data_IF_817850333288
#
_entry.id   IF_817850333288
#
_cell.length_a   1.000
_cell.length_b   1.000
_cell.length_c   1.000
_cell.angle_alpha   90.00
_cell.angle_beta   90.00
_cell.angle_gamma   90.00
#
_symmetry.space_group_name_H-M   'P 1'
#
loop_
_entity.id
_entity.type
_entity.pdbx_description
1 polymer ?
#
# COMPACT_ATOMS: atom_id res chain seq x y z
N UNK A 1 13.04 -5.61 2.66
CA UNK A 1 13.48 -7.36 2.45
C UNK A 1 12.68 -7.86 0.97
N UNK A 2 13.83 -8.73 0.34
CA UNK A 2 12.76 -9.12 -0.74
C UNK A 2 12.74 -10.51 -1.14
N UNK A 3 11.79 -11.48 -1.11
CA UNK A 3 11.63 -12.68 -1.39
C UNK A 3 11.25 -13.51 -3.08
N UNK A 4 12.17 -13.65 -3.76
CA UNK A 4 12.80 -14.45 -5.26
C UNK A 4 11.93 -15.65 -4.58
N UNK A 5 10.32 -15.80 -4.81
CA UNK A 5 9.34 -16.83 -4.60
C UNK A 5 9.70 -17.69 -5.85
N UNK A 6 9.04 -18.94 -6.18
CA UNK A 6 8.78 -20.20 -7.11
C UNK A 6 10.48 -20.93 -7.31
N UNK A 7 11.08 -21.03 -6.84
CA UNK A 7 12.66 -21.91 -6.98
C UNK A 7 12.48 -23.50 -7.44
N UNK A 8 11.43 -23.58 -7.18
CA UNK A 8 10.78 -25.07 -7.05
C UNK A 8 10.14 -24.85 -9.02
N UNK A 9 10.58 -23.46 -9.67
CA UNK A 9 10.14 -23.87 -10.80
C UNK A 9 11.46 -23.18 -12.08
N UNK A 10 11.32 -23.70 -12.69
CA UNK A 10 12.75 -23.07 -13.91
C UNK A 10 12.81 -21.49 -13.99
N UNK A 11 13.81 -20.61 -13.71
CA UNK A 11 14.03 -19.54 -13.52
C UNK A 11 15.47 -18.53 -14.22
N UNK A 12 15.12 -17.32 -13.80
CA UNK A 12 16.22 -16.67 -14.36
C UNK A 12 17.60 -17.44 -13.74
N UNK A 13 18.89 -16.92 -13.21
CA UNK A 13 20.14 -17.09 -13.17
C UNK A 13 19.10 -15.88 -11.84
N UNK A 14 19.97 -16.51 -10.25
CA UNK A 14 20.15 -15.52 -9.07
C UNK A 14 21.26 -14.32 -9.46
N UNK A 15 22.14 -14.48 -10.29
CA UNK A 15 23.07 -13.07 -10.31
C UNK A 15 22.05 -12.51 -11.38
N UNK A 16 21.53 -12.35 -12.61
CA UNK A 16 20.78 -11.84 -13.16
C UNK A 16 19.62 -11.34 -12.81
N UNK A 17 19.12 -12.41 -11.63
CA UNK A 17 17.92 -11.73 -10.75
C UNK A 17 18.06 -10.03 -9.78
N UNK A 18 18.89 -10.87 -9.25
CA UNK A 18 19.82 -9.51 -8.54
C UNK A 18 20.09 -8.01 -9.25
N UNK A 19 21.04 -8.04 -10.06
CA UNK A 19 21.17 -7.01 -11.26
C UNK A 19 19.64 -6.81 -11.77
N UNK A 20 18.77 -7.57 -12.00
CA UNK A 20 17.73 -6.60 -12.42
C UNK A 20 16.89 -6.26 -11.49
N UNK A 21 16.60 -6.73 -10.00
CA UNK A 21 15.98 -5.90 -9.00
C UNK A 21 16.69 -4.63 -8.78
N UNK A 22 18.36 -4.44 -8.83
CA UNK A 22 19.15 -2.84 -8.85
C UNK A 22 18.97 -2.08 -9.63
N UNK A 23 18.68 -2.58 -10.89
CA UNK A 23 18.74 -1.88 -11.89
C UNK A 23 17.14 -0.98 -12.08
N UNK A 24 15.99 -2.09 -11.49
CA UNK A 24 14.12 -1.82 -12.11
C UNK A 24 13.85 -0.81 -10.20
N UNK A 25 14.33 -1.59 -9.61
CA UNK A 25 14.19 -0.58 -8.03
C UNK A 25 14.76 0.48 -7.50
N UNK A 26 16.12 0.21 -8.00
CA UNK A 26 16.88 1.25 -7.95
C UNK A 26 17.42 1.17 -6.29
N UNK A 27 17.65 -0.15 -6.09
CA UNK A 27 18.44 -0.40 -4.44
C UNK A 27 19.23 -1.32 -4.66
N UNK A 28 20.38 -1.25 -3.73
CA UNK A 28 21.04 -2.19 -3.21
C UNK A 28 20.82 -3.73 -2.94
N UNK A 29 20.91 -4.55 -3.04
CA UNK A 29 20.91 -5.82 -3.01
C UNK A 29 21.70 -7.23 -1.81
N UNK A 30 21.13 -7.56 -0.71
CA UNK A 30 22.26 -8.18 -0.29
C UNK A 30 21.58 -9.42 0.07
N UNK A 31 22.04 -10.55 -0.49
CA UNK A 31 21.77 -12.19 -0.50
C UNK A 31 21.76 -12.49 1.03
N UNK A 32 20.87 -12.89 1.63
CA UNK A 32 20.74 -13.95 3.15
C UNK A 32 20.58 -14.65 2.96
N UNK A 33 20.02 -15.29 2.07
CA UNK A 33 20.31 -17.03 1.61
C UNK A 33 20.18 -16.79 0.01
N UNK A 34 21.06 -18.21 -0.74
CA UNK A 34 20.94 -18.28 -2.29
C UNK A 34 20.72 -20.09 -2.37
N UNK A 35 20.00 -20.21 -3.49
CA UNK A 35 19.15 -20.86 -3.73
C UNK A 35 20.07 -22.17 -4.68
N UNK A 36 20.49 -23.30 -4.15
CA UNK A 36 20.75 -24.68 -4.56
C UNK A 36 20.59 -25.42 -5.83
N UNK A 37 20.26 -24.98 -7.03
CA UNK A 37 19.84 -25.51 -8.29
C UNK A 37 18.67 -24.32 -8.27
N UNK A 38 17.86 -25.09 -9.24
CA UNK A 38 16.39 -24.24 -9.55
C UNK A 38 15.69 -25.49 -10.15
N UNK A 39 14.49 -24.70 -10.21
CA UNK A 39 13.41 -26.14 -11.06
C UNK A 39 13.37 -26.88 -10.64
N UNK A 40 13.13 -28.14 -10.96
CA UNK A 40 13.46 -29.72 -11.23
C UNK A 40 14.96 -30.07 -10.31
N UNK A 41 15.38 -29.05 -9.72
CA UNK A 41 17.30 -29.71 -9.62
C UNK A 41 17.19 -28.73 -8.31
N UNK A 42 16.34 -27.79 -7.98
CA UNK A 42 16.47 -27.00 -6.76
C UNK A 42 16.07 -28.02 -5.51
N UNK A 43 17.24 -27.98 -4.32
CA UNK A 43 17.73 -28.83 -3.68
C UNK A 43 17.37 -28.26 -2.57
N UNK A 44 17.23 -26.63 -2.38
CA UNK A 44 17.65 -26.13 -1.07
C UNK A 44 17.95 -24.84 -0.77
N UNK A 45 18.64 -24.28 0.11
CA UNK A 45 19.35 -22.65 0.46
C UNK A 45 20.06 -22.82 1.10
N UNK A 46 20.96 -22.03 1.12
CA UNK A 46 22.44 -21.95 2.27
C UNK A 46 21.93 -20.38 2.45
N UNK A 47 22.32 -20.63 3.68
CA UNK A 47 22.38 -19.07 4.36
C UNK A 47 23.60 -18.64 4.82
N UNK A 48 23.84 -17.17 4.01
CA UNK A 48 25.50 -16.74 4.02
C UNK A 48 26.11 -16.63 5.33
N UNK A 49 25.14 -15.76 6.50
CA UNK A 49 25.39 -15.47 7.23
C UNK A 49 25.23 -16.67 8.42
N UNK A 50 24.40 -17.39 8.60
CA UNK A 50 24.46 -18.62 9.65
C UNK A 50 25.27 -19.68 9.29
N UNK A 51 25.88 -19.96 7.98
CA UNK A 51 26.89 -20.85 7.20
C UNK A 51 25.99 -22.01 7.20
N UNK A 52 24.60 -21.94 7.10
CA UNK A 52 23.92 -22.92 7.05
C UNK A 52 23.47 -23.76 6.17
N UNK A 53 23.28 -24.56 5.33
CA UNK A 53 22.25 -25.49 4.42
C UNK A 53 20.87 -25.90 4.77
N UNK A 54 19.86 -25.44 4.28
CA UNK A 54 18.57 -26.21 4.31
C UNK A 54 18.08 -26.61 2.89
N UNK A 55 18.01 -27.87 3.11
CA UNK A 55 17.62 -29.28 2.08
C UNK A 55 15.99 -28.86 1.85
N UNK A 56 15.23 -28.56 0.63
CA UNK A 56 14.27 -29.14 0.49
C UNK A 56 13.47 -30.35 0.12
N UNK A 57 12.60 -30.85 0.39
CA UNK A 57 11.93 -31.87 -0.08
C UNK A 57 10.27 -31.46 -0.46
N UNK A 58 10.22 -31.91 -2.07
CA UNK A 58 9.19 -31.61 -2.56
C UNK A 58 7.69 -32.41 -1.57
N UNK A 59 8.24 -33.51 -1.02
CA UNK A 59 7.05 -34.39 -0.33
C UNK A 59 7.02 -34.15 0.64
N UNK A 60 7.73 -33.23 1.26
CA UNK A 60 7.41 -33.09 3.46
C UNK A 60 7.29 -31.12 3.55
N UNK A 61 5.81 -30.90 2.66
CA UNK A 61 5.52 -29.68 2.49
C UNK A 61 4.48 -28.71 4.42
N UNK A 62 5.26 -29.62 5.40
CA UNK A 62 4.52 -29.12 6.39
C UNK A 62 5.34 -29.84 7.80
N UNK A 63 5.89 -30.49 7.65
CA UNK A 63 6.65 -31.35 8.86
C UNK A 63 8.10 -31.17 8.78
N UNK A 64 8.61 -30.67 8.95
CA UNK A 64 10.05 -30.58 9.72
C UNK A 64 11.24 -30.77 8.20
N UNK A 65 11.72 -29.60 8.26
CA UNK A 65 12.70 -29.73 6.90
C UNK A 65 14.32 -30.10 8.19
N UNK A 66 13.90 -31.19 9.00
CA UNK A 66 14.87 -31.72 9.55
C UNK A 66 15.86 -32.67 8.32
N UNK A 67 16.91 -32.12 7.97
CA UNK A 67 17.94 -32.89 6.74
C UNK A 67 18.77 -32.13 6.83
N UNK A 68 20.20 -32.09 7.72
CA UNK A 68 21.54 -31.56 7.80
C UNK A 68 21.50 -30.35 7.88
N UNK A 69 21.67 -29.56 9.11
CA UNK A 69 22.38 -28.32 9.58
C UNK A 69 23.57 -28.53 8.86
N UNK A 70 24.20 -28.37 8.20
CA UNK A 70 25.65 -28.43 8.08
C UNK A 70 26.54 -27.40 8.10
N UNK A 71 27.50 -26.78 8.52
CA UNK A 71 28.20 -25.67 7.94
C UNK A 71 29.19 -25.83 7.18
N UNK A 72 29.22 -27.08 7.11
CA UNK A 72 30.85 -27.70 6.19
C UNK A 72 30.06 -28.44 4.45
N UNK A 73 30.54 -27.19 4.08
CA UNK A 73 30.01 -27.47 2.21
C UNK A 73 30.87 -28.60 1.58
N UNK A 74 31.71 -29.59 2.22
CA UNK A 74 32.58 -30.72 2.31
C UNK A 74 31.73 -31.54 3.17
N UNK A 75 30.67 -31.61 3.75
CA UNK A 75 30.45 -33.07 4.37
C UNK A 75 29.72 -33.79 3.31
N UNK A 76 30.13 -34.86 3.52
CA UNK A 76 29.84 -36.16 2.43
C UNK A 76 28.20 -36.22 2.07
N UNK A 77 28.05 -36.52 3.30
CA UNK A 77 25.92 -36.26 3.15
C UNK A 77 25.45 -35.48 2.57
N UNK A 78 25.91 -34.33 2.55
CA UNK A 78 25.84 -33.21 1.72
C UNK A 78 25.81 -33.47 0.32
N UNK A 79 26.95 -33.43 -0.11
CA UNK A 79 27.53 -34.10 -1.15
C UNK A 79 26.73 -34.89 -1.83
N UNK A 80 26.21 -36.22 -0.70
CA UNK A 80 25.52 -37.43 -1.67
C UNK A 80 23.67 -36.56 -1.72
N UNK A 81 23.31 -36.26 -0.96
CA UNK A 81 21.87 -35.53 -1.13
C UNK A 81 21.82 -34.57 -2.36
N UNK A 82 22.80 -33.22 -2.74
CA UNK A 82 22.37 -32.47 -3.22
C UNK A 82 22.88 -32.57 -4.63
N UNK A 83 24.41 -33.42 -4.88
CA UNK A 83 25.09 -33.83 -5.90
C UNK A 83 26.60 -33.01 -5.85
N UNK A 84 27.26 -32.99 -6.69
CA UNK A 84 28.90 -33.21 -6.45
C UNK A 84 28.18 -31.73 -7.19
N UNK A 85 28.30 -31.15 -8.52
CA UNK A 85 27.85 -30.21 -9.58
C UNK A 85 27.12 -29.16 -8.74
N UNK A 86 26.33 -29.36 -8.27
CA UNK A 86 25.46 -28.21 -7.61
C UNK A 86 26.25 -27.54 -6.31
N UNK A 87 27.14 -28.36 -5.77
CA UNK A 87 28.08 -27.81 -4.63
C UNK A 87 29.11 -27.79 -4.86
N UNK A 88 29.99 -27.50 -6.25
CA UNK A 88 30.58 -26.90 -6.78
C UNK A 88 30.44 -25.38 -7.00
N UNK A 89 29.32 -25.92 -7.81
CA UNK A 89 28.77 -24.29 -8.15
C UNK A 89 27.91 -23.54 -7.16
N UNK A 90 27.70 -23.79 -6.18
CA UNK A 90 27.71 -23.03 -4.86
C UNK A 90 29.01 -22.76 -4.16
N UNK A 91 29.88 -22.86 -4.23
CA UNK A 91 31.17 -22.87 -3.62
C UNK A 91 31.41 -21.27 -4.58
N UNK A 92 31.34 -21.89 -6.11
CA UNK A 92 32.15 -20.43 -7.02
C UNK A 92 31.52 -19.31 -6.42
N UNK A 93 29.74 -19.17 -6.75
CA UNK A 93 29.00 -18.34 -6.17
C UNK A 93 29.14 -18.01 -4.98
N UNK A 94 29.72 -18.90 -3.78
CA UNK A 94 30.07 -18.30 -2.51
C UNK A 94 31.03 -17.05 -2.35
N UNK A 95 32.21 -17.54 -3.59
CA UNK A 95 33.27 -16.97 -4.09
C UNK A 95 33.14 -15.45 -4.24
N UNK A 96 32.09 -15.85 -5.10
CA UNK A 96 32.09 -14.54 -6.08
C UNK A 96 30.48 -13.54 -5.51
N UNK A 97 30.35 -14.25 -4.35
CA UNK A 97 29.09 -12.70 -3.57
C UNK A 97 29.95 -11.81 -2.90
N UNK A 98 31.26 -11.92 -2.46
CA UNK A 98 31.42 -10.97 -1.33
C UNK A 98 32.16 -10.06 -2.53
N UNK A 99 32.58 -10.35 -3.42
CA UNK A 99 33.52 -9.45 -4.97
C UNK A 99 31.78 -8.58 -5.44
N UNK A 100 30.44 -8.97 -5.44
CA UNK A 100 29.79 -8.45 -6.56
C UNK A 100 28.59 -7.66 -5.68
N UNK A 101 28.53 -8.32 -3.99
CA UNK A 101 27.24 -7.53 -3.31
C UNK A 101 28.19 -6.86 -1.93
N UNK A 102 27.27 -5.88 -1.80
CA UNK A 102 27.58 -5.26 -0.41
C UNK A 102 27.31 -6.25 0.88
N UNK A 103 28.14 -5.85 1.92
CA UNK A 103 27.71 -6.83 2.92
C UNK A 103 26.48 -6.16 3.93
N UNK A 104 25.40 -6.65 4.33
CA UNK A 104 24.77 -6.32 5.21
C UNK A 104 25.05 -5.22 5.96
N UNK A 105 24.38 -4.22 5.77
CA UNK A 105 24.46 -2.59 7.08
C UNK A 105 23.26 -2.26 7.23
N UNK A 106 23.04 -2.34 8.63
CA UNK A 106 21.32 -2.05 9.08
C UNK A 106 21.15 -0.42 9.25
N UNK A 107 21.74 0.31 8.87
CA UNK A 107 21.55 2.10 8.72
C UNK A 107 21.30 1.76 7.65
N UNK A 108 21.86 1.27 6.23
CA UNK A 108 21.41 1.11 4.80
C UNK A 108 20.58 0.89 4.49
N UNK A 109 19.94 -0.48 5.26
CA UNK A 109 18.72 -1.49 5.85
C UNK A 109 17.87 -0.24 6.17
N UNK A 110 17.34 0.56 6.89
CA UNK A 110 16.59 1.21 7.75
C UNK A 110 16.33 2.17 6.32
N UNK A 111 17.97 3.32 5.86
CA UNK A 111 17.41 3.91 4.99
C UNK A 111 16.93 3.89 3.61
N UNK A 112 16.42 2.15 3.44
CA UNK A 112 15.83 1.62 2.23
C UNK A 112 16.87 2.26 0.74
N UNK A 113 18.54 2.12 1.00
CA UNK A 113 19.40 1.75 0.42
C UNK A 113 19.76 -0.03 -0.03
N UNK A 114 19.63 -0.63 0.93
CA UNK A 114 19.85 -1.85 0.86
C UNK A 114 18.40 -2.81 1.08
N UNK A 115 18.48 -4.17 0.48
CA UNK A 115 17.39 -5.26 0.69
C UNK A 115 18.71 -6.24 0.92
N UNK A 116 18.09 -7.06 1.89
CA UNK A 116 18.20 -8.00 2.23
C UNK A 116 17.63 -9.16 1.63
N UNK A 117 17.89 -10.11 0.73
CA UNK A 117 17.17 -10.80 -0.45
C UNK A 117 17.70 -12.41 0.23
N UNK A 118 16.13 -13.18 0.27
CA UNK A 118 16.32 -14.14 0.09
C UNK A 118 15.43 -15.06 -0.56
N UNK A 119 15.79 -16.66 -1.04
CA UNK A 119 15.22 -17.17 -2.06
C UNK A 119 14.44 -18.55 -1.50
N UNK A 120 13.30 -18.73 -1.98
CA UNK A 120 12.29 -19.78 -1.75
C UNK A 120 11.35 -20.53 -2.70
N UNK A 121 10.76 -21.45 -1.92
CA UNK A 121 8.85 -21.62 -2.60
C UNK A 121 7.97 -21.66 -1.60
N UNK A 122 7.55 -20.26 -1.78
CA UNK A 122 6.04 -20.03 -0.64
C UNK A 122 5.43 -21.23 -0.63
N UNK A 123 5.26 -21.72 -1.76
CA UNK A 123 3.64 -23.11 -2.23
C UNK A 123 3.93 -23.84 -1.36
N UNK A 124 5.49 -24.11 -1.32
CA UNK A 124 5.95 -25.49 0.05
C UNK A 124 6.08 -25.15 0.97
N UNK A 125 5.84 -23.67 1.49
CA UNK A 125 6.00 -22.79 3.12
C UNK A 125 7.99 -23.12 3.04
N UNK A 126 8.66 -22.95 1.54
CA UNK A 126 10.25 -23.07 2.10
C UNK A 126 10.98 -21.94 1.60
N UNK A 127 11.82 -21.25 2.96
CA UNK A 127 12.55 -20.50 2.44
C UNK A 127 11.76 -19.25 3.55
N UNK A 128 10.56 -19.59 3.72
CA UNK A 128 9.80 -18.85 4.32
C UNK A 128 10.36 -17.96 5.85
N UNK A 129 10.75 -19.64 6.86
CA UNK A 129 11.16 -19.19 8.20
C UNK A 129 12.09 -18.30 8.45
N UNK A 130 13.28 -18.12 7.25
CA UNK A 130 14.00 -17.49 7.09
C UNK A 130 14.17 -16.16 7.14
N UNK A 131 13.12 -15.82 6.39
CA UNK A 131 12.97 -14.60 5.88
C UNK A 131 11.77 -13.90 7.28
N UNK A 132 11.23 -15.07 8.12
CA UNK A 132 10.45 -14.31 9.39
C UNK A 132 10.89 -14.06 10.31
N UNK A 133 12.40 -15.10 10.53
CA UNK A 133 13.18 -14.57 11.46
C UNK A 133 14.01 -13.81 11.43
N UNK A 134 14.81 -13.49 10.48
CA UNK A 134 15.14 -12.51 9.69
C UNK A 134 13.98 -10.83 9.96
N UNK A 135 12.50 -10.90 9.35
CA UNK A 135 12.08 -9.81 9.49
C UNK A 135 11.80 -9.51 11.04
N UNK A 136 12.10 -10.20 11.82
CA UNK A 136 11.80 -9.82 14.04
C UNK A 136 13.09 -9.57 14.25
N UNK A 137 14.16 -10.33 13.69
CA UNK A 137 15.66 -9.48 14.17
C UNK A 137 15.68 -7.97 13.48
N UNK A 138 15.71 -7.58 12.42
CA UNK A 138 16.09 -6.44 11.92
C UNK A 138 14.60 -5.36 11.21
N UNK A 139 13.70 -5.73 11.44
CA UNK A 139 12.60 -5.05 10.18
C UNK A 139 12.45 -3.50 11.89
N UNK A 140 12.21 -2.31 11.34
CA UNK A 140 12.20 -1.51 12.76
C UNK A 140 10.64 -1.61 13.00
N UNK A 141 10.78 -1.30 14.29
CA UNK A 141 9.67 -0.89 15.04
C UNK A 141 9.06 -0.26 14.88
N UNK A 142 7.73 0.38 14.77
CA UNK A 142 6.56 1.42 15.26
C UNK A 142 8.08 2.76 15.31
N UNK A 143 7.82 3.51 14.25
CA UNK A 143 8.59 4.45 13.75
C UNK A 143 7.82 5.73 14.29
N UNK A 144 8.64 7.01 14.38
CA UNK A 144 8.10 8.06 14.64
C UNK A 144 7.26 9.05 13.05
N UNK A 145 6.36 9.59 13.38
CA UNK A 145 5.32 10.11 12.45
C UNK A 145 5.84 11.54 12.13
N UNK A 146 5.81 12.16 11.18
CA UNK A 146 5.54 14.12 10.75
C UNK A 146 3.87 13.94 10.78
N UNK A 147 3.74 14.99 11.59
CA UNK A 147 2.04 15.67 11.47
C UNK A 147 2.48 17.14 10.64
N UNK A 148 1.72 17.74 10.92
CA UNK A 148 1.58 19.36 9.95
C UNK A 148 1.96 20.29 11.17
N UNK A 149 2.03 19.73 12.69
CA UNK A 149 2.47 20.91 13.79
C UNK A 149 3.86 20.22 14.28
N UNK A 150 4.25 18.51 14.20
CA UNK A 150 5.38 18.52 14.90
C UNK A 150 5.52 16.68 14.74
N UNK A 151 6.59 15.89 14.95
CA UNK A 151 6.76 14.49 15.30
C UNK A 151 5.92 14.13 16.25
N UNK A 152 5.55 12.97 16.26
CA UNK A 152 5.10 12.06 17.21
C UNK A 152 6.20 11.01 17.03
N UNK A 153 6.10 11.11 18.39
CA UNK A 153 6.83 9.78 18.71
C UNK A 153 5.89 8.05 19.11
N UNK A 154 6.41 6.99 18.95
CA UNK A 154 5.88 5.87 19.35
C UNK A 154 5.68 5.98 20.73
N UNK A 155 6.65 6.23 21.48
CA UNK A 155 7.05 6.23 23.11
C UNK A 155 6.11 7.61 24.04
N UNK A 156 5.33 8.57 23.29
CA UNK A 156 4.47 9.14 23.95
C UNK A 156 3.03 8.27 24.73
N UNK A 157 3.15 8.73 25.66
CA UNK A 157 1.80 8.35 26.91
C UNK A 157 0.29 8.76 26.33
N UNK A 158 0.09 9.67 25.23
CA UNK A 158 -1.01 10.01 24.79
C UNK A 158 -1.08 9.32 23.71
N UNK A 159 -2.51 8.69 23.34
CA UNK A 159 -3.19 8.24 22.64
C UNK A 159 -3.15 9.16 21.24
N UNK A 160 -2.53 8.92 19.83
CA UNK A 160 -2.70 9.38 18.70
C UNK A 160 -2.90 8.07 17.87
N UNK A 161 -3.56 8.48 17.03
CA UNK A 161 -3.95 7.28 15.40
C UNK A 161 -4.52 8.26 14.68
N UNK A 162 -4.14 7.55 13.16
CA UNK A 162 -4.71 7.60 11.93
C UNK A 162 -5.58 7.15 11.22
N UNK A 163 -6.80 7.32 10.61
CA UNK A 163 -7.38 6.39 9.52
C UNK A 163 -6.54 6.76 8.24
N UNK A 164 -6.01 5.20 7.75
CA UNK A 164 -5.86 5.07 6.38
C UNK A 164 -6.08 4.46 5.47
N UNK A 165 -7.34 3.28 5.83
CA UNK A 165 -7.85 2.59 5.20
C UNK A 165 -9.69 2.70 5.64
N UNK A 166 -10.34 2.72 4.72
CA UNK A 166 -11.71 2.38 4.88
C UNK A 166 -12.40 1.48 4.22
N UNK A 167 -13.28 0.51 4.46
CA UNK A 167 -14.07 -0.54 4.06
C UNK A 167 -15.17 -0.50 4.27
N UNK A 168 -16.33 -0.13 3.11
CA UNK A 168 -17.91 -0.06 3.57
C UNK A 168 -18.23 -1.42 2.91
N UNK A 169 -19.08 -2.04 4.18
CA UNK A 169 -20.02 -3.33 3.76
C UNK A 169 -19.36 -4.74 3.80
N UNK A 170 -18.37 -4.52 4.43
CA UNK A 170 -18.05 -6.00 5.31
C UNK A 170 -18.43 -7.63 5.30
N UNK A 171 -19.80 -7.05 5.78
CA UNK A 171 -20.64 -8.19 5.91
C UNK A 171 -21.71 -7.96 5.32
N UNK A 172 -22.63 -8.91 4.38
CA UNK A 172 -24.07 -8.07 3.64
C UNK A 172 -24.66 -8.56 4.38
N UNK A 173 -25.20 -8.48 6.10
CA UNK A 173 -26.16 -8.64 6.74
C UNK A 173 -26.05 -7.38 7.78
N UNK A 174 -25.45 -6.73 7.88
CA UNK A 174 -24.71 -5.51 8.42
C UNK A 174 -24.00 -4.36 7.70
N UNK A 175 -24.55 -3.64 7.04
CA UNK A 175 -24.22 -2.63 6.15
C UNK A 175 -23.08 -1.54 7.30
N UNK A 176 -21.78 -2.14 7.57
CA UNK A 176 -21.42 -1.22 8.52
C UNK A 176 -20.36 -0.75 7.61
N UNK A 177 -19.70 0.50 7.81
CA UNK A 177 -18.55 0.79 7.49
C UNK A 177 -17.03 1.02 8.65
N UNK A 178 -16.35 0.15 8.00
CA UNK A 178 -15.17 -0.02 9.21
C UNK A 178 -14.34 0.84 8.75
N UNK A 179 -13.46 1.84 9.46
CA UNK A 179 -12.07 3.03 9.07
C UNK A 179 -10.75 2.34 10.17
N UNK A 180 -9.96 1.94 9.51
CA UNK A 180 -8.94 1.03 10.11
C UNK A 180 -7.74 2.75 10.41
N UNK A 181 -7.78 1.96 11.86
CA UNK A 181 -6.87 3.12 12.31
C UNK A 181 -5.37 2.50 12.47
N UNK A 182 -3.97 3.05 12.18
CA UNK A 182 -3.07 2.61 12.51
C UNK A 182 -3.10 4.02 13.83
N UNK A 183 -2.30 2.74 14.86
CA UNK A 183 -1.88 3.89 16.37
C UNK A 183 -0.29 4.07 16.11
N UNK A 184 -0.55 5.66 16.54
CA UNK A 184 0.79 6.47 16.25
C UNK A 184 1.49 6.53 17.35
N UNK A 185 0.97 6.76 18.50
CA UNK A 185 1.32 6.68 20.10
C UNK A 185 0.39 6.13 21.25
N UNK A 186 0.95 6.28 22.40
CA UNK A 186 0.13 5.97 23.65
C UNK A 186 -0.95 4.52 23.41
N UNK A 187 -1.64 4.36 24.23
CA UNK A 187 -2.46 3.24 24.16
C UNK A 187 -3.53 3.46 23.81
N UNK A 188 -4.20 3.09 22.70
CA UNK A 188 -5.83 2.58 22.68
C UNK A 188 -6.71 1.72 24.04
N UNK A 189 -8.32 2.37 24.19
CA UNK A 189 -8.33 1.25 25.26
C UNK A 189 -9.99 1.91 24.82
N UNK A 190 -10.68 0.76 25.07
CA UNK A 190 -11.90 0.53 24.05
C UNK A 190 -13.08 1.30 25.34
N UNK A 191 -14.14 1.60 25.02
CA UNK A 191 -15.31 2.34 25.70
C UNK A 191 -14.49 4.28 25.89
N UNK A 192 -13.17 4.10 25.69
CA UNK A 192 -12.68 5.63 26.30
C UNK A 192 -12.94 6.67 25.14
N UNK A 193 -13.17 7.64 25.34
CA UNK A 193 -13.21 9.08 24.58
C UNK A 193 -12.21 9.34 24.35
N UNK A 194 -11.89 9.50 22.74
CA UNK A 194 -11.01 10.22 21.58
C UNK A 194 -11.75 11.35 21.18
N UNK A 195 -10.74 12.49 20.72
CA UNK A 195 -10.76 13.79 19.64
C UNK A 195 -10.48 13.45 18.81
N UNK A 196 -11.41 13.85 17.75
CA UNK A 196 -11.67 13.70 16.38
C UNK A 196 -11.21 15.17 16.02
N UNK A 197 -10.16 15.41 15.44
CA UNK A 197 -9.30 16.41 15.11
C UNK A 197 -10.24 17.57 13.81
N UNK A 198 -10.30 16.97 13.12
CA UNK A 198 -10.91 17.38 11.45
C UNK A 198 -12.60 17.66 12.04
N UNK A 199 -13.15 16.76 13.14
CA UNK A 199 -14.71 17.33 13.21
C UNK A 199 -14.94 17.87 14.43
N UNK A 200 -13.55 18.63 15.38
CA UNK A 200 -14.13 18.98 16.59
C UNK A 200 -14.96 18.20 17.57
N UNK A 201 -14.78 16.76 17.71
CA UNK A 201 -15.64 16.05 18.42
C UNK A 201 -15.42 15.15 18.68
N UNK A 202 -15.78 14.62 20.22
CA UNK A 202 -15.82 13.85 21.14
C UNK A 202 -16.14 12.82 20.06
N UNK A 203 -15.50 10.95 20.60
CA UNK A 203 -16.44 9.95 19.96
C UNK A 203 -15.65 8.66 20.71
N UNK A 204 -16.31 7.47 20.82
CA UNK A 204 -16.11 6.64 21.82
C UNK A 204 -16.68 5.58 20.72
N UNK A 205 -15.63 4.62 21.26
CA UNK A 205 -15.81 2.99 20.20
C UNK A 205 -16.21 2.20 21.39
N UNK A 206 -17.14 1.32 21.41
CA UNK A 206 -18.12 0.05 22.25
C UNK A 206 -17.49 -0.95 21.56
N UNK A 207 -16.93 -1.29 20.12
CA UNK A 207 -16.73 -2.47 19.48
C UNK A 207 -15.35 -2.60 18.16
N UNK A 208 -14.53 -1.90 18.82
CA UNK A 208 -12.94 -1.52 18.41
C UNK A 208 -13.19 -3.52 17.76
N UNK A 209 -12.73 -3.61 16.41
CA UNK A 209 -11.96 -5.20 15.53
C UNK A 209 -10.50 -4.85 15.80
N UNK A 210 -10.15 -6.22 15.76
CA UNK A 210 -8.47 -6.30 15.40
C UNK A 210 -9.03 -7.78 14.45
N UNK A 211 -8.14 -7.65 13.33
CA UNK A 211 -7.77 -8.68 12.31
C UNK A 211 -6.83 -9.48 12.84
N UNK A 212 -7.21 -11.04 13.21
CA UNK A 212 -6.08 -12.08 13.45
C UNK A 212 -6.41 -13.17 12.59
N UNK A 213 -6.15 -12.91 11.53
CA UNK A 213 -6.00 -13.88 9.99
C UNK A 213 -7.27 -13.83 9.72
N UNK A 214 -8.22 -14.48 9.73
CA UNK A 214 -9.56 -14.87 9.30
C UNK A 214 -10.69 -14.11 10.32
N UNK A 215 -10.13 -14.51 11.25
CA UNK A 215 -11.22 -14.05 12.97
C UNK A 215 -11.20 -12.50 13.23
N UNK A 216 -12.43 -12.04 13.39
CA UNK A 216 -12.56 -11.05 13.76
C UNK A 216 -12.81 -10.89 15.70
N UNK A 217 -11.93 -10.43 16.08
CA UNK A 217 -12.39 -10.24 17.69
C UNK A 217 -12.25 -9.00 18.29
N UNK A 218 -12.82 -8.23 19.37
CA UNK A 218 -13.28 -7.13 20.03
C UNK A 218 -11.54 -7.05 20.88
N UNK A 219 -10.98 -6.25 20.50
CA UNK A 219 -9.99 -5.77 21.78
C UNK A 219 -10.50 -4.71 22.38
N UNK A 220 -9.67 -4.64 23.33
CA UNK A 220 -9.67 -4.19 24.85
C UNK A 220 -9.21 -3.33 24.86
N UNK A 221 -7.46 -3.36 24.60
CA UNK A 221 -6.38 -2.44 24.09
C UNK A 221 -5.29 -2.74 22.81
N UNK A 222 -4.56 -1.24 22.62
CA UNK A 222 -3.99 -1.35 22.11
C UNK A 222 -2.24 -0.71 21.44
N UNK A 223 -1.47 -0.98 20.57
CA UNK A 223 -0.13 -0.08 20.91
C UNK A 223 0.29 0.53 19.59
N UNK A 224 1.28 1.08 19.81
CA UNK A 224 1.57 1.80 18.69
C UNK A 224 2.17 0.83 17.66
N UNK A 225 1.92 1.23 16.09
CA UNK A 225 1.94 -0.50 15.27
C UNK A 225 0.66 -1.00 14.89
N UNK A 226 0.15 -1.08 16.13
CA UNK A 226 -1.29 -2.15 15.72
C UNK A 226 -2.35 -1.11 14.95
N UNK A 227 -3.16 -2.07 13.99
CA UNK A 227 -3.68 -1.44 13.28
C UNK A 227 -5.48 -1.97 13.84
N UNK A 228 -6.38 -1.18 14.30
CA UNK A 228 -7.38 -1.54 14.85
C UNK A 228 -9.08 -1.07 13.62
N UNK A 229 -9.80 -1.67 13.80
CA UNK A 229 -10.99 -1.67 12.65
C UNK A 229 -12.18 -0.85 13.79
N UNK A 230 -12.20 0.92 13.37
CA UNK A 230 -13.39 1.31 14.28
C UNK A 230 -14.77 0.98 13.50
N UNK A 231 -15.87 0.54 13.78
CA UNK A 231 -17.28 0.66 13.36
C UNK A 231 -17.87 2.49 12.73
N UNK A 232 -17.57 3.02 11.93
CA UNK A 232 -18.80 3.88 11.68
C UNK A 232 -19.59 4.43 10.78
N UNK A 233 -20.71 5.48 10.86
CA UNK A 233 -21.64 5.70 10.52
C UNK A 233 -21.23 6.74 9.22
N UNK A 234 -20.16 7.04 8.81
CA UNK A 234 -20.05 8.23 8.03
C UNK A 234 -18.95 9.58 8.00
N UNK A 235 -18.31 9.11 10.11
CA UNK A 235 -18.32 10.75 10.38
C UNK A 235 -16.70 10.47 9.86
N UNK A 236 -15.85 8.95 9.79
CA UNK A 236 -14.84 9.27 9.79
C UNK A 236 -14.20 8.86 8.10
N UNK A 237 -12.81 9.75 8.06
CA UNK A 237 -12.72 9.59 6.47
C UNK A 237 -10.83 9.53 6.50
N UNK A 238 -10.25 8.72 5.25
CA UNK A 238 -9.07 8.73 5.22
C UNK A 238 -8.44 9.61 5.57
N UNK A 239 -7.25 9.68 6.35
CA UNK A 239 -6.32 11.03 6.61
C UNK A 239 -7.40 11.24 8.31
N UNK A 240 -7.84 11.30 8.69
CA UNK A 240 -8.50 11.70 10.45
C UNK A 240 -7.99 11.55 10.99
N UNK A 241 -6.98 12.15 11.97
CA UNK A 241 -6.70 12.04 13.17
C UNK A 241 -7.49 11.48 14.37
N UNK A 242 -7.19 10.62 15.29
CA UNK A 242 -7.79 10.69 16.87
C UNK A 242 -6.84 11.28 17.94
N UNK A 243 -7.01 11.89 18.98
CA UNK A 243 -6.23 11.79 20.00
C UNK A 243 -7.06 11.84 21.40
N UNK A 244 -6.03 12.30 22.16
CA UNK A 244 -6.67 12.93 23.61
C UNK A 244 -6.56 13.75 23.71
N UNK A 245 -7.15 14.61 22.88
CA UNK A 245 -7.45 16.09 22.93
C UNK A 245 -6.47 17.15 22.41
N UNK A 246 -5.11 16.77 21.86
CA UNK A 246 -4.04 17.43 20.59
C UNK A 246 -4.66 17.64 19.30
N UNK A 247 -4.97 18.91 18.74
CA UNK A 247 -5.19 18.50 17.24
C UNK A 247 -4.05 18.26 17.08
N UNK A 248 -3.89 17.31 15.99
CA UNK A 248 -2.75 16.62 14.80
C UNK A 248 -3.54 16.33 13.67
N UNK A 249 -2.71 16.77 12.85
CA UNK A 249 -2.83 16.81 10.86
C UNK A 249 -1.48 15.37 10.57
N UNK A 250 -1.72 14.06 10.72
CA UNK A 250 -0.46 12.86 10.14
C UNK A 250 -0.60 13.84 8.38
N UNK A 251 0.38 13.62 8.04
CA UNK A 251 0.61 13.89 6.59
C UNK A 251 1.18 12.74 6.07
N UNK A 252 1.52 12.36 4.73
CA UNK A 252 1.64 11.17 3.72
C UNK A 252 0.83 10.30 3.68
N UNK A 253 -0.95 10.73 3.75
CA UNK A 253 -1.44 9.83 2.92
C UNK A 253 -2.14 10.43 2.12
N UNK A 254 -0.99 9.70 0.62
CA UNK A 254 -1.44 10.24 -0.72
C UNK A 254 -2.88 9.95 -0.97
N UNK A 255 -3.88 10.99 -1.57
CA UNK A 255 -4.44 10.77 -2.80
C UNK A 255 -3.48 11.22 -4.00
N UNK A 256 -3.80 9.80 -5.24
CA UNK A 256 -2.81 9.97 -6.05
C UNK A 256 -3.87 10.85 -6.93
N UNK A 257 -2.87 11.24 -8.05
CA UNK A 257 -3.78 11.34 -9.01
C UNK A 257 -3.75 10.52 -9.95
N UNK A 258 -5.40 10.52 -10.34
CA UNK A 258 -6.19 9.68 -11.41
C UNK A 258 -5.27 9.45 -12.64
N UNK A 259 -4.85 8.61 -13.35
CA UNK A 259 -4.45 8.59 -14.49
C UNK A 259 -5.12 7.93 -15.89
N UNK A 260 -6.55 7.47 -15.42
CA UNK A 260 -7.63 6.69 -16.47
C UNK A 260 -8.91 7.81 -15.59
N UNK A 261 -9.14 8.57 -16.30
CA UNK A 261 -10.54 9.42 -16.41
C UNK A 261 -11.87 8.83 -17.11
N UNK A 262 -12.66 8.66 -16.14
CA UNK A 262 -13.86 7.89 -17.32
C UNK A 262 -15.18 8.58 -16.83
N UNK A 263 -16.33 8.98 -17.59
CA UNK A 263 -17.92 9.16 -16.99
C UNK A 263 -18.31 7.79 -16.60
N UNK A 264 -19.10 7.97 -15.24
CA UNK A 264 -19.86 7.06 -14.89
C UNK A 264 -21.28 7.31 -15.39
N UNK A 265 -22.06 6.63 -16.23
CA UNK A 265 -23.38 6.08 -16.40
C UNK A 265 -24.17 5.54 -15.77
N UNK A 266 -25.42 5.76 -14.61
CA UNK A 266 -26.40 4.66 -14.61
C UNK A 266 -26.93 4.14 -15.59
N UNK A 267 -26.80 2.71 -15.84
CA UNK A 267 -27.39 2.07 -16.74
C UNK A 267 -28.99 1.63 -16.25
N UNK A 268 -28.89 1.78 -14.96
CA UNK A 268 -30.75 1.74 -14.25
C UNK A 268 -31.14 2.74 -14.09
N UNK A 269 -32.00 3.62 -14.42
CA UNK A 269 -32.50 5.33 -13.94
C UNK A 269 -33.61 4.89 -12.36
N UNK A 270 -34.00 3.86 -12.73
CA UNK A 270 -34.89 3.13 -11.33
C UNK A 270 -34.72 3.15 -9.81
N UNK A 271 -32.96 2.78 -10.30
CA UNK A 271 -31.97 2.74 -9.22
C UNK A 271 -31.38 4.14 -8.81
N UNK A 272 -31.29 4.87 -9.50
CA UNK A 272 -30.53 6.57 -9.20
C UNK A 272 -30.47 6.55 -7.54
N UNK A 273 -31.23 6.21 -7.01
CA UNK A 273 -30.73 6.44 -5.30
C UNK A 273 -29.73 5.84 -4.27
N UNK A 274 -29.49 4.35 -5.02
CA UNK A 274 -28.94 3.63 -5.06
C UNK A 274 -27.28 3.54 -5.58
N UNK A 275 -27.45 3.84 -6.84
CA UNK A 275 -26.17 4.22 -7.56
C UNK A 275 -25.64 5.66 -7.16
N UNK A 276 -25.83 6.40 -6.76
CA UNK A 276 -25.41 7.49 -5.97
C UNK A 276 -25.37 7.47 -4.22
N UNK A 277 -25.80 6.74 -3.82
CA UNK A 277 -25.44 6.05 -2.63
C UNK A 277 -23.99 5.37 -2.57
N UNK A 278 -23.85 4.35 -3.21
CA UNK A 278 -23.08 3.08 -3.74
C UNK A 278 -21.67 4.36 -4.16
N UNK A 279 -22.01 4.76 -5.46
CA UNK A 279 -20.97 5.79 -6.18
C UNK A 279 -20.09 6.27 -4.98
N UNK A 280 -20.66 7.11 -3.93
CA UNK A 280 -20.64 8.19 -3.37
C UNK A 280 -19.61 7.09 -2.10
N UNK A 281 -19.99 6.20 -1.16
CA UNK A 281 -19.31 5.12 -0.49
C UNK A 281 -18.00 4.37 -1.24
N UNK A 282 -18.45 4.53 -2.40
CA UNK A 282 -17.22 3.43 -2.75
C UNK A 282 -15.62 4.58 -3.01
N UNK A 283 -16.09 5.63 -3.23
CA UNK A 283 -15.00 6.56 -3.60
C UNK A 283 -14.56 7.27 -2.53
N UNK A 284 -15.78 7.19 -1.29
CA UNK A 284 -15.49 7.61 0.23
C UNK A 284 -14.12 6.44 0.72
N UNK A 285 -14.14 5.22 0.56
CA UNK A 285 -13.25 3.91 0.80
C UNK A 285 -11.85 4.23 -0.04
N UNK A 286 -11.44 5.25 -0.52
CA UNK A 286 -10.63 5.83 -1.27
C UNK A 286 -10.09 4.84 -2.76
N UNK A 287 -11.24 4.29 -2.95
CA UNK A 287 -11.20 2.89 -4.72
C UNK A 287 -10.63 3.73 -5.66
N UNK A 288 -11.16 5.08 -5.86
CA UNK A 288 -11.84 5.82 -6.88
C UNK A 288 -11.84 7.54 -6.41
N UNK A 289 -11.68 8.89 -7.32
CA UNK A 289 -11.41 9.71 -6.90
C UNK A 289 -13.14 10.20 -7.89
N UNK A 290 -14.44 10.71 -7.25
CA UNK A 290 -15.33 11.56 -7.49
C UNK A 290 -15.17 12.93 -8.15
N UNK A 291 -15.62 12.92 -9.69
CA UNK A 291 -15.47 14.81 -9.97
C UNK A 291 -16.80 14.76 -10.92
N UNK A 292 -17.24 15.94 -10.58
CA UNK A 292 -18.60 16.31 -10.68
C UNK A 292 -18.56 17.43 -11.60
N UNK A 293 -19.28 17.81 -12.95
CA UNK A 293 -19.27 18.44 -13.53
C UNK A 293 -21.15 18.96 -14.00
N UNK A 294 -20.65 20.15 -14.23
CA UNK A 294 -22.28 20.89 -14.81
C UNK A 294 -23.49 20.16 -13.65
N UNK A 295 -23.11 21.10 -12.65
CA UNK A 295 -24.77 20.97 -11.50
C UNK A 295 -24.97 19.67 -10.99
N UNK A 296 -23.75 18.68 -11.23
CA UNK A 296 -24.30 17.50 -10.68
C UNK A 296 -24.97 16.51 -11.66
N UNK A 297 -25.07 17.03 -13.33
CA UNK A 297 -25.23 16.43 -14.66
C UNK A 297 -24.29 15.21 -15.06
N UNK A 298 -22.87 15.57 -14.81
CA UNK A 298 -21.82 14.41 -14.88
C UNK A 298 -20.88 14.46 -14.25
N UNK A 299 -20.74 13.03 -14.29
CA UNK A 299 -19.92 12.41 -12.86
C UNK A 299 -18.70 11.46 -13.60
N UNK A 300 -17.44 11.99 -13.08
CA UNK A 300 -16.47 11.38 -13.78
C UNK A 300 -15.59 10.69 -12.57
N UNK A 301 -15.41 9.54 -12.89
CA UNK A 301 -14.09 8.49 -11.82
C UNK A 301 -13.05 8.87 -12.30
N UNK A 302 -12.36 8.93 -11.79
CA UNK A 302 -10.65 8.90 -11.75
C UNK A 302 -10.32 7.73 -10.96
N UNK A 303 -9.53 6.96 -11.74
CA UNK A 303 -8.58 5.86 -10.72
C UNK A 303 -7.10 5.59 -11.18
N UNK A 304 -6.18 5.25 -11.00
CA UNK A 304 -4.99 4.95 -11.02
C UNK A 304 -4.56 3.76 -11.90
N UNK A 305 -5.66 2.39 -11.72
CA UNK A 305 -5.54 1.35 -12.98
C UNK A 305 -7.07 1.25 -13.28
N UNK A 306 -7.27 0.16 -14.64
CA UNK A 306 -8.08 0.20 -15.01
C UNK A 306 -9.16 -0.56 -13.96
N UNK A 307 -8.38 -1.70 -13.45
CA UNK A 307 -9.17 -3.19 -12.89
C UNK A 307 -9.70 -2.09 -11.87
N UNK A 308 -9.65 -1.09 -11.30
CA UNK A 308 -10.58 -0.12 -10.44
C UNK A 308 -11.76 0.15 -11.09
N UNK A 309 -12.04 0.32 -11.96
CA UNK A 309 -13.49 0.19 -12.56
C UNK A 309 -14.33 -1.02 -12.51
N UNK A 310 -13.94 -2.01 -12.77
CA UNK A 310 -14.39 -3.50 -12.80
C UNK A 310 -14.60 -3.50 -11.42
N UNK A 311 -13.68 -3.67 -10.18
CA UNK A 311 -14.72 -3.28 -9.57
C UNK A 311 -15.38 -2.66 -8.66
N UNK A 312 -15.14 -1.52 -9.17
CA UNK A 312 -16.71 -0.17 -8.77
C UNK A 312 -17.48 -0.84 -9.24
N UNK A 313 -17.77 -1.51 -10.62
CA UNK A 313 -18.99 -2.01 -11.36
C UNK A 313 -19.47 -2.88 -10.56
N UNK A 314 -18.72 -4.37 -10.03
CA UNK A 314 -18.95 -5.32 -9.42
C UNK A 314 -19.40 -5.05 -8.28
N UNK A 315 -18.69 -4.09 -7.15
CA UNK A 315 -19.05 -3.88 -6.23
C UNK A 315 -20.74 -3.48 -6.33
N UNK A 316 -20.54 -2.25 -6.55
CA UNK A 316 -22.26 -1.06 -7.48
C UNK A 316 -23.29 -2.32 -7.33
N UNK A 317 -23.16 -3.33 -8.18
CA UNK A 317 -24.23 -3.80 -8.50
C UNK A 317 -24.47 -4.99 -7.31
N UNK A 318 -23.19 -5.69 -7.17
CA UNK A 318 -23.78 -6.93 -5.67
C UNK A 318 -23.87 -5.68 -4.39
N UNK A 319 -23.69 -4.94 -4.33
CA UNK A 319 -23.30 -4.22 -2.66
C UNK A 319 -24.67 -3.21 -2.54
N UNK A 320 -25.79 -2.52 -4.10
CA UNK A 320 -26.27 -1.39 -4.07
C UNK A 320 -27.32 -2.12 -5.05
N UNK A 321 -26.81 -3.00 -5.92
CA UNK A 321 -28.09 -3.71 -6.86
C UNK A 321 -27.77 -2.72 -7.66
N UNK A 322 -27.17 -1.46 -8.07
CA UNK A 322 -27.27 -0.39 -9.35
C UNK A 322 -26.09 -0.93 -10.17
N UNK A 323 -26.38 -0.62 -11.54
CA UNK A 323 -25.68 -0.91 -12.72
C UNK A 323 -24.95 0.23 -13.44
N UNK A 324 -23.67 0.23 -13.95
CA UNK A 324 -23.22 1.46 -14.19
C UNK A 324 -22.52 0.84 -15.44
N UNK A 325 -21.88 2.02 -16.39
CA UNK A 325 -21.44 1.78 -17.32
C UNK A 325 -20.43 2.50 -17.40
N UNK A 326 -18.97 2.48 -18.01
CA UNK A 326 -18.02 3.75 -17.93
C UNK A 326 -17.66 3.91 -19.25
N UNK A 327 -17.03 5.23 -19.91
CA UNK A 327 -17.14 5.87 -20.90
C UNK A 327 -15.58 6.27 -20.76
N UNK A 328 -15.14 6.41 -21.77
CA UNK A 328 -13.71 7.09 -21.55
C UNK A 328 -13.66 8.27 -22.31
N UNK A 329 -12.64 8.62 -21.12
CA UNK A 329 -12.85 10.41 -21.62
C UNK A 329 -11.67 11.13 -22.46
N UNK A 330 -11.30 12.30 -22.81
CA UNK A 330 -10.25 12.84 -23.39
C UNK A 330 -9.57 12.87 -22.43
N UNK A 331 -9.56 13.67 -21.28
CA UNK A 331 -8.76 14.03 -20.11
C UNK A 331 -7.21 13.13 -19.84
N UNK A 332 -6.19 13.53 -19.93
CA UNK A 332 -4.82 12.75 -19.77
C UNK A 332 -4.20 12.96 -18.39
N UNK A 333 -5.35 14.41 -17.94
CA UNK A 333 -4.63 14.93 -16.73
C UNK A 333 -5.54 15.23 -15.74
N UNK A 334 -5.92 15.40 -14.72
CA UNK A 334 -6.79 16.20 -13.27
C UNK A 334 -5.53 16.89 -12.46
N UNK A 335 -5.45 18.49 -12.36
CA UNK A 335 -4.79 18.99 -11.48
C UNK A 335 -5.95 19.74 -10.67
N UNK A 336 -5.77 19.76 -9.43
CA UNK A 336 -6.07 20.66 -8.66
C UNK A 336 -4.84 22.29 -9.16
N UNK A 337 -5.81 23.17 -8.84
CA UNK A 337 -4.82 24.34 -8.89
C UNK A 337 -5.92 25.71 -8.17
N UNK A 338 -4.54 26.41 -7.55
CA UNK A 338 -4.90 28.01 -6.84
C UNK A 338 -4.31 29.07 -7.21
N UNK A 339 -4.49 30.01 -6.43
CA UNK A 339 -3.47 31.47 -6.90
C UNK A 339 -3.87 32.28 -5.76
N UNK A 340 -2.63 32.83 -4.94
CA UNK A 340 -3.12 34.41 -4.23
C UNK A 340 -4.03 35.56 -4.89
N UNK A 341 -3.74 35.40 -6.13
CA UNK A 341 -4.42 36.60 -7.36
C UNK A 341 -5.84 36.02 -7.69
N UNK A 342 -6.81 36.39 -6.97
CA UNK A 342 -8.44 36.11 -7.57
C UNK A 342 -8.89 36.42 -8.78
N UNK A 343 -8.94 37.28 -8.94
CA UNK A 343 -9.02 37.79 -10.09
C UNK A 343 -8.50 37.01 -11.74
N UNK A 344 -7.38 36.37 -11.74
CA UNK A 344 -7.08 35.59 -12.69
C UNK A 344 -7.13 34.39 -12.11
N UNK A 345 -7.38 33.85 -11.25
CA UNK A 345 -8.10 32.28 -10.84
C UNK A 345 -9.27 32.35 -11.94
N UNK A 346 -10.49 33.46 -11.21
CA UNK A 346 -12.08 33.68 -11.94
C UNK A 346 -12.33 33.29 -13.72
N UNK A 347 -10.89 34.67 -13.89
CA UNK A 347 -10.52 34.48 -15.41
C UNK A 347 -10.27 33.12 -16.08
N UNK A 348 -9.49 32.23 -14.96
CA UNK A 348 -9.12 31.06 -15.55
C UNK A 348 -10.12 30.29 -15.02
N UNK A 349 -10.87 29.77 -14.02
CA UNK A 349 -12.52 28.99 -14.40
C UNK A 349 -13.21 29.53 -15.02
N UNK A 350 -13.51 30.90 -15.71
CA UNK A 350 -14.37 31.34 -16.54
C UNK A 350 -14.04 30.63 -18.51
N UNK A 351 -12.31 31.11 -18.27
CA UNK A 351 -12.17 30.79 -19.77
C UNK A 351 -12.23 29.25 -20.40
N UNK A 352 -11.65 28.62 -19.09
CA UNK A 352 -11.31 27.25 -19.09
C UNK A 352 -13.26 25.94 -18.29
N UNK A 353 -13.82 27.13 -17.84
CA UNK A 353 -15.46 26.25 -17.81
C UNK A 353 -15.66 24.66 -18.61
N UNK A 354 -15.22 24.30 -19.59
CA UNK A 354 -15.61 23.21 -19.70
C UNK A 354 -14.63 22.46 -19.66
N UNK A 355 -13.30 22.41 -19.01
CA UNK A 355 -12.29 21.63 -18.65
C UNK A 355 -12.59 21.61 -16.72
N UNK A 356 -13.12 22.60 -16.34
CA UNK A 356 -13.55 22.44 -14.81
C UNK A 356 -14.43 22.27 -14.38
N UNK A 357 -13.93 20.94 -12.91
CA UNK A 357 -14.85 19.97 -12.74
C UNK A 357 -14.72 19.87 -11.02
N UNK A 358 -15.33 19.80 -9.83
CA UNK A 358 -15.37 19.95 -8.85
C UNK A 358 -15.20 18.07 -8.35
N UNK A 359 -14.12 18.13 -7.58
CA UNK A 359 -14.08 17.36 -6.63
C UNK A 359 -15.68 17.17 -5.12
N UNK A 360 -15.14 15.82 -4.90
CA UNK A 360 -16.06 15.51 -3.37
C UNK A 360 -15.65 16.96 -2.36
N UNK A 361 -14.86 17.81 -2.40
CA UNK A 361 -14.97 18.80 -1.30
C UNK A 361 -15.06 19.57 -1.98
N UNK A 362 -15.85 20.06 -2.72
CA UNK A 362 -15.96 21.01 -4.32
C UNK A 362 -15.05 22.50 -4.43
N UNK A 363 -13.48 21.74 -4.26
CA UNK A 363 -12.89 22.30 -5.01
C UNK A 363 -12.49 22.19 -6.48
N UNK A 364 -12.26 22.91 -7.61
CA UNK A 364 -11.77 23.15 -8.32
C UNK A 364 -11.11 21.90 -8.92
N UNK A 365 -11.04 21.39 -10.22
CA UNK A 365 -10.00 20.77 -10.52
C UNK A 365 -9.78 20.98 -12.34
N UNK A 366 -9.17 20.99 -12.61
CA UNK A 366 -8.42 21.22 -13.98
C UNK A 366 -8.65 19.81 -15.03
N UNK A 367 -9.39 19.43 -15.84
CA UNK A 367 -9.47 18.34 -16.55
C UNK A 367 -8.46 19.04 -18.27
N UNK A 368 -6.85 18.47 -17.90
CA UNK A 368 -6.40 18.67 -18.88
C UNK A 368 -5.99 17.59 -20.39
N UNK A 369 -7.03 17.60 -21.28
CA UNK A 369 -6.72 16.71 -22.84
C UNK A 369 -5.07 16.11 -23.28
N UNK A 370 -3.91 17.16 -22.71
CA UNK A 370 -2.71 16.78 -23.10
C UNK A 370 -1.68 17.60 -21.95
N UNK A 371 -0.51 17.24 -22.18
CA UNK A 371 0.19 18.13 -21.48
C UNK A 371 0.50 19.18 -22.09
N UNK A 372 0.89 19.58 -23.51
CA UNK A 372 0.82 20.76 -23.99
C UNK A 372 0.00 21.77 -23.62
N UNK A 373 -1.58 21.12 -23.04
CA UNK A 373 -2.32 22.10 -22.90
C UNK A 373 -2.28 22.32 -21.45
N UNK A 374 -1.88 21.61 -20.68
CA UNK A 374 -1.21 21.85 -19.28
C UNK A 374 -0.36 23.10 -18.91
N UNK A 375 0.49 22.79 -20.02
CA UNK A 375 1.69 23.76 -20.24
C UNK A 375 1.31 25.27 -20.72
N UNK A 376 0.36 25.35 -21.69
CA UNK A 376 0.20 26.17 -22.39
C UNK A 376 -0.86 26.94 -21.58
N UNK A 377 -1.45 26.75 -20.49
CA UNK A 377 -2.68 26.89 -19.07
C UNK A 377 -1.66 27.21 -18.51
N UNK A 378 -0.02 27.04 -17.64
CA UNK A 378 0.74 27.67 -16.71
C UNK A 378 1.19 29.22 -17.54
N UNK A 379 1.57 28.87 -18.51
CA UNK A 379 2.26 30.41 -18.97
C UNK A 379 1.39 31.09 -19.85
N UNK A 380 -0.15 30.96 -19.90
CA UNK A 380 -1.08 31.73 -20.39
C UNK A 380 -1.40 32.34 -18.51
N UNK A 381 -1.57 31.91 -17.70
CA UNK A 381 -1.99 31.98 -16.21
C UNK A 381 -0.63 31.87 -15.22
N UNK A 382 0.32 32.86 -14.99
CA UNK A 382 1.79 32.53 -14.45
C UNK A 382 1.28 32.65 -12.74
N UNK A 383 0.37 32.96 -12.64
CA UNK A 383 0.01 33.28 -10.94
C UNK A 383 -0.51 32.03 -10.79
N UNK A 384 -1.16 31.32 -11.28
CA UNK A 384 -1.86 29.80 -10.98
C UNK A 384 -1.10 28.91 -10.86
N UNK A 385 -1.28 28.21 -9.36
CA UNK A 385 -0.12 26.97 -9.33
C UNK A 385 -0.86 25.52 -9.43
N UNK A 386 -0.39 25.11 -10.27
CA UNK A 386 -0.89 23.46 -10.88
C UNK A 386 -0.50 22.49 -9.69
N UNK A 387 -1.17 21.62 -8.91
CA UNK A 387 -0.90 19.98 -8.06
C UNK A 387 -1.71 19.04 -8.52
N UNK A 388 -0.77 17.85 -8.94
CA UNK A 388 -1.47 16.34 -8.78
C UNK A 388 -1.93 15.95 -7.49
N UNK A 389 -1.27 16.55 -6.64
CA UNK A 389 -1.63 16.04 -5.19
C UNK A 389 -2.79 17.01 -4.28
N UNK A 390 -3.97 16.17 -3.88
CA UNK A 390 -5.04 17.12 -3.37
C UNK A 390 -4.51 17.36 -1.62
N UNK A 391 -3.66 16.72 -1.60
CA UNK A 391 -2.95 17.28 0.03
C UNK A 391 -3.04 18.61 0.20
N UNK A 392 -2.37 19.15 -0.65
CA UNK A 392 -2.49 20.58 -0.36
C UNK A 392 -3.55 21.81 0.03
N UNK A 393 -3.51 22.13 0.88
CA UNK A 393 -4.25 22.99 0.69
C UNK A 393 -3.82 24.76 -0.30
N UNK A 394 -4.08 24.25 -1.02
CA UNK A 394 -3.79 25.95 -2.15
C UNK A 394 -4.55 26.78 -1.87
#
# INVERSE_FOLDING_TARGET
>A
MVFINKMDREGKDPFDLLSELEEELKIATCPFTWPIGEGSRFKGVYHLYRKDVRLYDPQKTLKSTELLNTKDLNNTELRRIVGQDLINKLKEDMELIPGLFESFNLSLYREAYLAPVFFGSALNSFGVPELFDSFVEIAPGPAALKTAERLVQPEEEKFSGFVFKIHANLDPNHRNRMAFLRISSGRFERNKIYYHCRLDKNMRFSAPATFMANNKSTVDEAYPGDVIGLYDNGNLKIGDALTEGEILTFKGIPNFAPEILKEVINADPMKAKQFEKGLRQLTDEGLAQLFVQEQGKRKIIGTVGELQFDVIQFRLEKEYGAKCRFQLLPYAKACWFGSDNRAQLEEFIKRKAAHIVFDKNNRAVFMAESDWMLNNSRETFPDIRFTMSSEFNI
#
